data_IF_849687379541
#
_entry.id   IF_849687379541
#
_cell.length_a   1.000
_cell.length_b   1.000
_cell.length_c   1.000
_cell.angle_alpha   90.00
_cell.angle_beta   90.00
_cell.angle_gamma   90.00
#
_symmetry.space_group_name_H-M   'P 1'
#
loop_
_entity.id
_entity.type
_entity.pdbx_description
1 polymer ?
#
# COMPACT_ATOMS: atom_id res chain seq x y z
N UNK A 1 -10.87 15.37 19.34
CA UNK A 1 -9.21 15.85 20.10
C UNK A 1 -8.74 14.90 20.89
N UNK A 2 -9.18 14.07 21.14
CA UNK A 2 -8.72 12.88 22.21
C UNK A 2 -8.25 11.69 21.18
N UNK A 3 -9.51 11.72 20.75
CA UNK A 3 -9.42 10.55 19.56
C UNK A 3 -8.26 10.36 18.49
N UNK A 4 -7.80 12.00 18.27
CA UNK A 4 -7.05 11.88 17.17
C UNK A 4 -5.53 11.57 17.62
N UNK A 5 -5.41 12.04 18.78
CA UNK A 5 -4.15 11.39 19.26
C UNK A 5 -3.77 10.48 20.10
N UNK A 6 -5.45 9.62 20.20
CA UNK A 6 -5.26 8.03 20.49
C UNK A 6 -4.79 7.52 19.32
N UNK A 7 -5.42 8.17 18.22
CA UNK A 7 -4.79 7.10 16.68
C UNK A 7 -3.54 7.58 16.33
N UNK A 8 -3.06 8.36 16.56
CA UNK A 8 -1.65 8.68 16.29
C UNK A 8 -0.56 7.65 17.22
N UNK A 9 -1.08 8.06 18.44
CA UNK A 9 -0.41 6.96 19.49
C UNK A 9 -0.59 5.21 18.96
N UNK A 10 -1.31 5.10 18.85
CA UNK A 10 -1.61 3.59 18.32
C UNK A 10 -0.84 3.27 17.10
N UNK A 11 -0.81 4.07 15.63
CA UNK A 11 -0.11 4.19 14.98
C UNK A 11 0.76 4.22 15.07
N UNK A 12 1.81 4.64 15.92
CA UNK A 12 3.12 4.70 16.21
C UNK A 12 3.42 3.87 17.27
N UNK A 13 2.96 3.32 18.11
CA UNK A 13 3.25 1.91 18.68
C UNK A 13 3.03 1.03 17.98
N UNK A 14 2.40 0.72 17.03
CA UNK A 14 2.55 -0.53 15.90
C UNK A 14 3.88 0.08 15.20
N UNK A 15 3.76 0.60 14.68
CA UNK A 15 5.54 1.00 13.56
C UNK A 15 6.67 1.00 14.86
N UNK A 16 6.63 0.42 16.15
CA UNK A 16 7.70 1.12 16.80
C UNK A 16 8.88 2.26 16.90
N UNK A 17 8.15 3.25 16.69
CA UNK A 17 8.79 4.51 16.31
C UNK A 17 8.43 5.00 17.75
N UNK A 18 9.20 5.50 18.72
CA UNK A 18 9.14 6.00 19.70
C UNK A 18 9.23 7.52 19.92
N UNK A 19 7.93 7.95 18.98
CA UNK A 19 8.24 9.70 18.80
C UNK A 19 7.47 9.93 20.25
N UNK A 20 8.78 11.41 20.63
CA UNK A 20 8.45 12.13 21.88
C UNK A 20 6.95 12.95 22.01
N UNK A 21 6.10 12.73 23.18
CA UNK A 21 5.03 13.76 23.15
C UNK A 21 4.91 15.17 22.74
N UNK A 22 6.42 15.91 22.39
CA UNK A 22 6.33 16.80 21.72
C UNK A 22 6.48 17.01 20.39
N UNK A 23 6.73 15.91 19.74
CA UNK A 23 6.41 15.65 18.68
C UNK A 23 5.20 15.37 17.97
N UNK A 24 4.63 14.56 18.55
CA UNK A 24 3.10 14.34 18.30
C UNK A 24 2.65 15.75 18.53
N UNK A 25 2.37 16.83 19.49
CA UNK A 25 1.88 18.09 20.19
C UNK A 25 2.19 18.83 18.54
N UNK A 26 3.80 18.84 17.94
CA UNK A 26 4.09 19.45 16.80
C UNK A 26 2.91 19.06 15.80
N UNK A 27 2.64 17.79 15.44
CA UNK A 27 2.19 17.16 14.19
C UNK A 27 0.27 17.51 14.42
N UNK A 28 -0.06 17.25 15.78
CA UNK A 28 -0.96 18.11 15.67
C UNK A 28 -1.75 19.73 15.64
N UNK A 29 -0.71 20.01 16.11
CA UNK A 29 -0.79 21.56 16.00
C UNK A 29 -0.82 21.99 14.54
N UNK A 30 0.34 21.52 13.45
CA UNK A 30 0.57 21.88 12.15
C UNK A 30 -0.71 21.49 11.44
N UNK A 31 -1.21 20.39 11.96
CA UNK A 31 -2.41 19.89 11.39
C UNK A 31 -3.42 21.04 11.16
N UNK A 32 -3.43 21.59 12.58
CA UNK A 32 -4.39 22.63 12.77
C UNK A 32 -4.51 23.73 11.85
N UNK A 33 -3.09 24.49 12.04
CA UNK A 33 -2.79 25.46 10.93
C UNK A 33 -3.16 25.42 9.62
N UNK A 34 -2.87 23.80 9.32
CA UNK A 34 -3.28 23.62 7.78
C UNK A 34 -4.62 23.59 7.64
N UNK A 35 -5.41 23.01 8.71
CA UNK A 35 -6.99 23.57 8.24
C UNK A 35 -7.65 24.69 8.42
N UNK A 36 -7.13 25.31 9.43
CA UNK A 36 -8.00 26.24 9.98
C UNK A 36 -6.87 27.78 9.02
N UNK A 37 -5.98 27.36 8.12
CA UNK A 37 -5.30 28.43 7.07
C UNK A 37 -6.13 27.52 5.67
N UNK A 38 -6.41 26.64 5.35
CA UNK A 38 -7.04 26.28 4.38
C UNK A 38 -8.41 27.08 4.26
N UNK A 39 -9.44 26.77 5.13
CA UNK A 39 -10.55 27.84 5.91
C UNK A 39 -10.46 28.79 5.82
N UNK A 40 -9.42 29.88 6.46
CA UNK A 40 -9.40 31.13 6.23
C UNK A 40 -9.06 31.65 4.31
N UNK A 41 -8.58 30.84 3.37
CA UNK A 41 -8.02 31.12 2.12
C UNK A 41 -9.64 30.42 1.81
N UNK A 42 -9.88 29.45 2.55
CA UNK A 42 -11.29 29.22 1.24
C UNK A 42 -12.35 30.20 1.57
N UNK A 43 -12.64 31.14 2.51
CA UNK A 43 -13.20 32.15 3.05
C UNK A 43 -13.02 33.41 2.25
N UNK A 44 -12.11 33.83 2.14
CA UNK A 44 -11.30 34.88 1.03
C UNK A 44 -11.60 34.90 -0.33
N UNK A 45 -10.92 33.42 -0.67
CA UNK A 45 -11.66 33.32 -1.98
C UNK A 45 -12.84 33.11 -2.46
N UNK A 46 -14.03 32.85 -1.64
CA UNK A 46 -15.40 32.95 -2.08
C UNK A 46 -15.78 34.52 -2.25
N UNK A 47 -15.14 34.92 -1.27
CA UNK A 47 -15.15 36.42 -1.33
C UNK A 47 -14.88 37.76 -2.55
N UNK A 48 -13.66 37.00 -3.02
CA UNK A 48 -12.70 37.81 -3.98
C UNK A 48 -13.20 36.93 -5.51
N UNK A 49 -13.69 35.49 -5.36
CA UNK A 49 -14.23 34.74 -6.47
C UNK A 49 -15.92 35.68 -6.81
N UNK A 50 -16.10 36.10 -5.77
CA UNK A 50 -17.62 36.33 -5.74
C UNK A 50 -18.57 36.87 -7.34
N UNK A 51 -17.93 37.29 -8.26
CA UNK A 51 -18.65 36.58 -9.79
C UNK A 51 -18.86 35.82 -10.08
N UNK A 52 -18.36 34.55 -10.15
CA UNK A 52 -18.34 33.12 -10.02
C UNK A 52 -18.17 32.24 -8.92
N UNK A 53 -19.56 32.65 -8.11
CA UNK A 53 -19.86 31.74 -6.96
C UNK A 53 -20.39 30.47 -7.18
N UNK A 54 -20.80 30.17 -8.62
CA UNK A 54 -21.64 28.60 -8.94
C UNK A 54 -19.75 27.63 -8.78
N UNK A 55 -18.94 28.04 -9.46
CA UNK A 55 -17.42 27.37 -9.55
C UNK A 55 -17.23 27.36 -8.09
N UNK A 56 -17.41 28.14 -6.93
CA UNK A 56 -16.74 27.86 -5.46
C UNK A 56 -17.60 27.00 -5.28
N UNK A 57 -18.90 26.97 -4.78
CA UNK A 57 -19.67 26.26 -4.75
C UNK A 57 -19.09 24.95 -4.88
N UNK A 58 -19.39 24.76 -6.58
CA UNK A 58 -18.60 23.49 -6.60
C UNK A 58 -17.08 22.87 -6.25
N UNK A 59 -16.55 23.71 -6.17
CA UNK A 59 -15.51 23.66 -5.61
C UNK A 59 -15.20 23.03 -4.01
N UNK A 60 -16.18 23.87 -3.30
CA UNK A 60 -16.26 23.72 -1.90
C UNK A 60 -16.79 22.30 -1.91
N UNK A 61 -17.83 21.96 -2.63
CA UNK A 61 -18.35 20.60 -2.41
C UNK A 61 -17.52 19.39 -3.33
N UNK A 62 -16.59 19.72 -3.38
CA UNK A 62 -15.11 18.18 -4.26
C UNK A 62 -14.52 17.87 -3.29
N UNK A 63 -15.68 17.47 -1.89
CA UNK A 63 -14.91 16.84 -0.76
C UNK A 63 -14.19 15.63 -0.42
N UNK A 64 -15.13 15.10 -2.01
CA UNK A 64 -14.64 13.45 -2.20
C UNK A 64 -13.50 13.68 -3.05
N UNK A 65 -12.98 14.34 -3.43
CA UNK A 65 -11.90 14.49 -4.69
C UNK A 65 -10.44 14.43 -4.26
N UNK A 66 -10.40 14.70 -2.58
CA UNK A 66 -9.30 13.95 -2.30
C UNK A 66 -9.18 12.74 -1.43
N UNK A 67 -10.10 11.92 -1.53
CA UNK A 67 -9.99 10.66 -0.65
C UNK A 67 -9.95 10.00 -2.07
N UNK A 68 -10.84 10.06 -3.56
CA UNK A 68 -10.71 9.68 -4.59
C UNK A 68 -9.09 9.27 -5.14
N UNK A 69 -8.31 10.42 -5.19
CA UNK A 69 -6.66 10.72 -5.06
C UNK A 69 -6.36 9.39 -3.91
N UNK A 70 -6.16 9.47 -2.95
CA UNK A 70 -5.90 8.79 -2.22
C UNK A 70 -6.08 7.63 -2.19
N UNK A 71 -7.52 6.83 -2.85
CA UNK A 71 -7.68 5.39 -3.28
C UNK A 71 -6.80 5.26 -4.38
N UNK A 72 -7.02 6.08 -4.88
CA UNK A 72 -6.21 5.82 -6.40
C UNK A 72 -4.15 5.33 -6.02
N UNK A 73 -3.78 6.24 -4.77
CA UNK A 73 -2.56 6.19 -4.47
C UNK A 73 -2.40 5.10 -3.62
N UNK A 74 -3.34 4.53 -3.08
CA UNK A 74 -3.06 3.68 -1.71
C UNK A 74 -3.91 1.92 -2.27
N UNK A 75 -4.33 2.02 -3.52
CA UNK A 75 -5.02 0.90 -3.82
C UNK A 75 -5.59 0.02 -3.19
N UNK A 76 -6.36 0.81 -2.15
CA UNK A 76 -7.15 0.46 -1.13
C UNK A 76 -7.89 -0.56 -0.98
N UNK A 77 -8.07 -1.93 -0.94
CA UNK A 77 -9.08 -3.15 -1.25
C UNK A 77 -10.63 -2.54 -0.58
N UNK A 78 -10.62 -1.85 0.48
CA UNK A 78 -11.70 -1.37 0.76
C UNK A 78 -11.51 0.04 2.07
N UNK A 79 -11.83 0.68 0.89
CA UNK A 79 -11.35 2.40 0.86
C UNK A 79 -11.80 2.78 2.07
N UNK A 80 -13.61 2.84 2.03
CA UNK A 80 -14.61 2.87 2.56
C UNK A 80 -16.16 2.46 2.65
N UNK A 81 -17.06 2.00 3.85
CA UNK A 81 -18.15 1.38 3.38
C UNK A 81 -18.91 1.96 2.64
N UNK A 82 -20.02 1.64 1.91
CA UNK A 82 -21.03 2.28 0.79
C UNK A 82 -21.77 2.85 1.92
N UNK A 83 -22.10 2.82 2.54
CA UNK A 83 -23.58 3.09 3.45
C UNK A 83 -22.78 4.70 4.31
N UNK A 84 -21.61 4.69 4.43
CA UNK A 84 -21.07 5.74 4.82
C UNK A 84 -21.05 7.01 3.81
N UNK A 85 -20.38 6.22 2.79
CA UNK A 85 -20.35 7.17 1.25
C UNK A 85 -21.94 8.02 0.90
N UNK A 86 -22.81 7.31 1.20
CA UNK A 86 -24.32 7.56 0.69
C UNK A 86 -24.40 8.28 1.68
N UNK A 87 -24.75 7.81 3.32
CA UNK A 87 -25.34 8.79 4.51
C UNK A 87 -24.36 10.35 4.18
N UNK A 88 -23.09 10.15 4.01
CA UNK A 88 -22.24 11.56 4.57
C UNK A 88 -22.40 12.40 2.99
N UNK A 89 -23.12 12.24 1.84
CA UNK A 89 -23.18 12.69 0.59
C UNK A 89 -24.94 13.27 0.31
N UNK A 90 -25.59 12.70 0.97
CA UNK A 90 -26.66 12.53 1.19
C UNK A 90 -27.13 13.54 2.91
N UNK A 91 -26.54 13.66 3.71
CA UNK A 91 -26.72 14.55 4.85
C UNK A 91 -26.00 15.81 4.39
N UNK A 92 -24.99 16.11 3.68
CA UNK A 92 -24.46 17.09 3.38
C UNK A 92 -24.79 17.96 2.10
N UNK A 93 -25.53 17.36 1.19
CA UNK A 93 -26.82 17.66 0.22
C UNK A 93 -27.77 18.35 0.99
N UNK A 94 -28.28 17.65 1.96
CA UNK A 94 -29.08 18.80 2.78
C UNK A 94 -29.19 19.82 2.74
N UNK A 95 -28.14 20.87 2.87
CA UNK A 95 -27.94 21.86 3.64
C UNK A 95 -28.16 22.87 2.27
N UNK A 96 -27.13 22.48 1.34
CA UNK A 96 -27.43 23.39 -0.29
C UNK A 96 -28.90 23.18 -0.89
N UNK A 97 -29.67 21.94 -0.76
CA UNK A 97 -31.05 21.83 -1.26
C UNK A 97 -31.78 23.26 -0.83
N UNK A 98 -31.83 22.68 0.97
CA UNK A 98 -32.80 23.49 1.42
C UNK A 98 -32.80 25.17 1.12
N UNK A 99 -31.52 25.83 1.32
CA UNK A 99 -31.15 26.89 1.24
C UNK A 99 -31.79 27.63 -0.59
N UNK A 100 -30.94 27.00 -1.46
CA UNK A 100 -30.85 27.01 -2.58
C UNK A 100 -32.38 27.07 -3.46
N UNK A 101 -32.83 25.36 -2.94
CA UNK A 101 -34.12 25.09 -3.95
C UNK A 101 -34.98 25.37 -3.35
N UNK A 102 -35.57 25.64 -2.43
CA UNK A 102 -36.38 25.83 -1.72
C UNK A 102 -36.92 27.57 -1.64
N UNK A 103 -38.28 28.08 -2.63
CA UNK A 103 -38.50 29.06 -2.61
C UNK A 103 -38.32 30.27 -1.76
N UNK A 104 -39.28 29.23 -0.30
CA UNK A 104 -39.63 30.17 0.36
C UNK A 104 -39.18 29.86 2.11
N UNK A 105 -37.71 29.85 1.99
CA UNK A 105 -37.17 29.78 2.90
C UNK A 105 -36.92 30.87 4.31
N UNK A 106 -36.74 30.82 5.39
CA UNK A 106 -36.40 31.41 6.41
C UNK A 106 -35.48 32.64 5.68
N UNK A 107 -33.83 32.04 5.43
CA UNK A 107 -32.69 33.15 4.96
C UNK A 107 -33.38 34.10 3.70
N UNK A 108 -34.46 34.01 3.03
CA UNK A 108 -35.00 34.46 1.98
C UNK A 108 -35.55 35.49 2.54
N UNK A 109 -36.82 35.50 3.63
CA UNK A 109 -37.47 36.51 5.07
C UNK A 109 -36.21 37.30 5.42
N UNK A 110 -34.80 36.62 5.60
CA UNK A 110 -34.22 37.63 5.97
C UNK A 110 -33.41 38.55 5.14
N UNK A 111 -32.76 37.91 3.69
CA UNK A 111 -32.30 38.46 2.69
C UNK A 111 -33.20 38.37 1.59
N UNK A 112 -33.71 39.08 1.03
CA UNK A 112 -34.73 39.11 -0.38
C UNK A 112 -33.78 38.88 -1.64
N UNK A 113 -33.04 39.50 -1.43
CA UNK A 113 -31.53 39.70 -2.75
C UNK A 113 -30.91 38.48 -3.08
N UNK A 114 -31.53 37.28 -2.48
CA UNK A 114 -30.69 35.75 -2.31
C UNK A 114 -31.35 35.38 -3.83
N UNK A 115 -30.35 34.91 -4.61
CA UNK A 115 -30.42 34.19 -5.92
C UNK A 115 -31.18 33.17 -5.72
N UNK A 116 -32.19 33.12 -6.24
CA UNK A 116 -32.93 31.40 -6.69
C UNK A 116 -32.91 31.21 -8.24
N UNK A 117 -31.61 30.55 -7.82
CA UNK A 117 -31.41 29.68 -9.38
C UNK A 117 -31.11 28.36 -9.33
N UNK A 118 -31.84 27.65 -9.77
CA UNK A 118 -32.17 26.33 -9.92
C UNK A 118 -30.94 25.39 -10.35
N UNK A 119 -30.59 25.90 -11.28
CA UNK A 119 -29.58 25.63 -11.87
C UNK A 119 -28.17 25.78 -11.21
N UNK A 120 -27.35 25.96 -10.54
CA UNK A 120 -25.96 25.81 -9.69
C UNK A 120 -26.65 24.32 -8.67
N UNK A 121 -27.86 24.69 -7.95
CA UNK A 121 -28.06 23.37 -7.36
C UNK A 121 -28.48 22.06 -8.25
N UNK A 122 -29.26 21.92 -9.57
CA UNK A 122 -28.91 20.90 -9.89
C UNK A 122 -27.47 20.28 -10.35
N UNK A 123 -26.55 21.24 -10.63
CA UNK A 123 -25.07 20.96 -11.72
C UNK A 123 -24.30 20.34 -9.60
N UNK A 124 -24.89 21.30 -8.79
CA UNK A 124 -24.35 20.61 -7.35
C UNK A 124 -24.68 19.44 -7.25
N UNK A 125 -25.73 18.65 -7.18
CA UNK A 125 -26.44 17.35 -7.09
C UNK A 125 -25.61 16.31 -8.15
N UNK A 126 -26.12 16.82 -9.33
CA UNK A 126 -25.18 16.28 -10.37
C UNK A 126 -23.60 16.02 -10.08
N UNK A 127 -23.18 16.77 -10.09
CA UNK A 127 -21.46 16.88 -9.40
C UNK A 127 -21.17 15.94 -7.96
N UNK A 128 -22.36 15.94 -7.02
CA UNK A 128 -21.74 15.32 -5.87
C UNK A 128 -22.35 13.84 -6.48
N UNK A 129 -22.99 13.35 -7.24
CA UNK A 129 -23.64 12.13 -7.80
C UNK A 129 -22.47 11.38 -8.85
N UNK A 130 -21.67 12.31 -9.39
CA UNK A 130 -20.58 12.07 -10.24
C UNK A 130 -19.24 11.64 -9.30
N UNK A 131 -19.27 12.41 -8.09
CA UNK A 131 -18.29 11.83 -7.27
C UNK A 131 -18.62 10.84 -6.29
N UNK A 132 -19.52 10.18 -6.39
CA UNK A 132 -19.85 9.22 -5.34
C UNK A 132 -19.78 7.81 -6.46
N UNK A 133 -20.70 8.10 -7.66
CA UNK A 133 -20.71 7.11 -8.65
C UNK A 133 -19.12 6.89 -8.84
N UNK A 134 -18.28 7.41 -8.66
CA UNK A 134 -16.75 7.33 -8.98
C UNK A 134 -15.98 6.48 -7.90
N UNK A 135 -16.46 7.12 -6.81
CA UNK A 135 -15.87 6.02 -5.39
C UNK A 135 -17.03 4.54 -5.35
N UNK A 136 -17.93 4.51 -6.09
CA UNK A 136 -18.58 2.97 -6.11
C UNK A 136 -17.55 2.42 -7.00
N UNK A 137 -17.51 3.11 -8.16
CA UNK A 137 -17.07 2.12 -9.33
C UNK A 137 -15.44 1.89 -8.90
N UNK A 138 -15.00 2.76 -8.40
CA UNK A 138 -13.47 2.11 -8.07
C UNK A 138 -13.44 1.14 -6.89
N UNK A 139 -14.52 1.09 -6.13
CA UNK A 139 -15.42 -0.25 -5.07
C UNK A 139 -15.61 -1.78 -5.67
N UNK A 140 -16.11 -1.22 -6.92
CA UNK A 140 -16.19 -2.64 -8.10
C UNK A 140 -15.38 -3.04 -8.65
N UNK A 141 -14.62 -1.99 -9.83
CA UNK A 141 -13.64 -2.24 -10.17
C UNK A 141 -12.05 -2.25 -10.32
N UNK A 142 -11.86 -1.69 -9.20
CA UNK A 142 -10.70 -1.20 -8.21
C UNK A 142 -10.28 0.06 -8.46
N UNK A 143 -8.89 0.36 -7.52
CA UNK A 143 -9.28 1.99 -7.65
C UNK A 143 -8.64 2.46 -9.01
N UNK A 144 -7.65 2.11 -9.78
CA UNK A 144 -7.33 2.38 -11.04
C UNK A 144 -7.71 1.96 -12.38
N UNK A 145 -9.50 1.96 -12.59
CA UNK A 145 -10.36 1.77 -13.60
C UNK A 145 -10.37 3.25 -14.27
N UNK A 146 -9.92 4.45 -13.96
CA UNK A 146 -10.43 5.13 -15.11
C UNK A 146 -8.94 6.02 -14.93
N UNK A 147 -7.66 5.06 -15.11
CA UNK A 147 -6.51 6.54 -14.88
C UNK A 147 -5.20 5.50 -15.99
N UNK A 148 -5.04 6.66 -16.99
CA UNK A 148 -3.60 6.17 -17.78
C UNK A 148 -2.39 5.72 -17.01
N UNK A 149 -1.74 4.91 -17.27
CA UNK A 149 -0.27 4.46 -16.50
C UNK A 149 0.35 4.66 -16.44
N UNK A 150 0.47 6.35 -17.06
CA UNK A 150 1.78 7.17 -16.86
C UNK A 150 1.31 7.80 -15.43
N UNK A 151 0.25 8.17 -15.25
CA UNK A 151 0.13 8.82 -13.72
C UNK A 151 -0.28 8.44 -12.34
N UNK A 152 0.48 6.75 -12.91
CA UNK A 152 0.08 5.67 -11.52
C UNK A 152 1.74 5.69 -11.13
N UNK A 153 1.81 6.09 -9.67
CA UNK A 153 3.52 5.57 -8.89
C UNK A 153 3.83 3.97 -9.04
N UNK A 154 5.12 3.78 -9.35
CA UNK A 154 5.93 2.74 -9.86
C UNK A 154 5.70 1.82 -8.46
N UNK A 155 4.79 0.48 -8.93
CA UNK A 155 4.51 -0.74 -8.40
C UNK A 155 5.44 -1.72 -7.90
N UNK A 156 5.90 -2.66 -6.91
CA UNK A 156 6.94 -3.13 -6.61
C UNK A 156 6.07 -5.06 -7.40
N UNK A 157 6.88 -5.04 -7.62
CA UNK A 157 6.38 -6.26 -8.22
C UNK A 157 6.62 -7.80 -7.11
N UNK A 158 5.68 -7.98 -6.59
CA UNK A 158 5.68 -9.29 -5.56
C UNK A 158 5.68 -10.76 -6.58
N UNK A 159 5.06 -10.86 -7.31
CA UNK A 159 4.98 -12.17 -8.08
C UNK A 159 6.47 -12.03 -9.16
N UNK A 160 7.82 -11.71 -8.79
CA UNK A 160 8.85 -12.56 -9.93
C UNK A 160 9.24 -13.35 -9.62
N UNK A 161 9.81 -14.38 -10.52
CA UNK A 161 10.60 -15.38 -9.99
C UNK A 161 11.39 -15.75 -9.56
N UNK A 162 11.25 -16.74 -8.47
CA UNK A 162 12.34 -16.99 -7.75
C UNK A 162 13.62 -17.07 -7.92
N UNK A 163 14.76 -16.42 -8.01
CA UNK A 163 16.02 -16.61 -8.48
C UNK A 163 16.75 -17.81 -8.12
N UNK A 164 17.40 -18.32 -8.65
CA UNK A 164 17.71 -19.93 -8.43
C UNK A 164 18.33 -19.88 -7.61
N UNK A 165 18.95 -19.19 -7.18
CA UNK A 165 19.76 -19.40 -5.68
C UNK A 165 19.10 -19.31 -4.36
N UNK A 166 18.03 -19.41 -4.39
CA UNK A 166 17.01 -19.53 -3.47
C UNK A 166 16.23 -21.19 -3.44
N UNK A 167 16.19 -21.38 -4.64
CA UNK A 167 15.97 -23.00 -4.77
C UNK A 167 16.78 -23.58 -3.92
N UNK A 168 15.79 -24.91 -3.19
CA UNK A 168 16.72 -26.27 -2.88
C UNK A 168 17.34 -26.56 -4.27
N UNK A 169 18.96 -27.06 -3.86
CA UNK A 169 19.71 -28.18 -4.39
C UNK A 169 18.84 -29.25 -5.06
N UNK A 170 17.94 -29.41 -6.02
CA UNK A 170 17.28 -30.88 -6.49
C UNK A 170 18.30 -31.84 -6.79
N UNK A 171 18.34 -32.88 -5.87
CA UNK A 171 19.09 -34.27 -6.79
C UNK A 171 18.37 -34.87 -7.72
N UNK A 172 17.71 -34.15 -8.55
CA UNK A 172 17.07 -35.01 -9.40
C UNK A 172 18.40 -36.16 -10.28
N UNK A 173 18.56 -37.09 -10.00
CA UNK A 173 18.95 -38.35 -10.94
C UNK A 173 17.74 -38.72 -11.33
N UNK A 174 18.09 -39.59 -12.83
CA UNK A 174 17.38 -40.24 -13.79
C UNK A 174 16.20 -39.07 -14.53
N UNK A 175 16.05 -39.28 -15.75
CA UNK A 175 16.72 -39.74 -17.03
C UNK A 175 16.61 -39.14 -18.13
N UNK A 176 17.73 -39.45 -18.67
CA UNK A 176 17.87 -39.15 -20.62
C UNK A 176 17.15 -38.51 -21.20
N UNK A 177 17.01 -37.73 -22.15
CA UNK A 177 18.31 -37.98 -23.46
C UNK A 177 18.77 -36.98 -24.49
N UNK A 178 19.67 -36.08 -24.49
CA UNK A 178 20.21 -36.06 -26.07
C UNK A 178 21.51 -35.55 -25.82
N UNK A 179 22.66 -35.77 -26.58
CA UNK A 179 23.82 -35.29 -26.71
C UNK A 179 23.87 -34.61 -27.95
N UNK A 180 24.89 -33.65 -27.68
CA UNK A 180 25.23 -32.71 -28.79
C UNK A 180 26.83 -32.08 -28.34
N UNK A 181 27.69 -32.89 -28.73
CA UNK A 181 28.97 -32.59 -28.52
C UNK A 181 29.43 -31.78 -29.55
N UNK A 182 30.35 -31.03 -29.37
CA UNK A 182 31.17 -29.84 -30.48
C UNK A 182 31.90 -29.06 -29.43
N UNK A 183 33.32 -29.49 -29.83
CA UNK A 183 34.29 -28.63 -30.07
C UNK A 183 35.68 -28.58 -29.00
N UNK A 184 36.89 -29.07 -28.81
CA UNK A 184 37.39 -28.83 -28.57
C UNK A 184 38.17 -27.49 -28.90
N UNK A 185 39.19 -26.57 -27.86
CA UNK A 185 40.47 -26.05 -28.29
C UNK A 185 41.14 -25.56 -26.71
N UNK A 186 42.60 -26.25 -26.43
CA UNK A 186 42.97 -25.41 -25.62
C UNK A 186 44.05 -25.02 -26.55
N UNK A 187 45.35 -24.00 -25.70
CA UNK A 187 46.02 -23.84 -25.40
C UNK A 187 46.51 -23.48 -24.13
N UNK A 188 47.01 -23.96 -23.49
CA UNK A 188 48.57 -24.19 -22.60
C UNK A 188 49.50 -22.37 -22.45
N UNK A 189 49.27 -21.83 -21.24
CA UNK A 189 50.58 -21.84 -20.17
C UNK A 189 50.75 -21.05 -19.06
N UNK A 190 51.50 -21.86 -18.07
CA UNK A 190 52.30 -21.29 -17.15
C UNK A 190 52.34 -20.50 -16.19
N UNK A 191 52.49 -20.45 -15.16
CA UNK A 191 53.23 -19.28 -14.25
C UNK A 191 53.36 -19.19 -12.64
N UNK A 192 53.89 -20.31 -11.88
CA UNK A 192 54.84 -19.76 -10.81
C UNK A 192 53.87 -19.38 -9.80
N UNK A 193 54.42 -20.37 -8.33
CA UNK A 193 54.73 -19.79 -6.88
C UNK A 193 54.38 -19.49 -5.82
N UNK A 194 54.23 -20.07 -5.09
CA UNK A 194 53.59 -19.15 -3.44
C UNK A 194 53.51 -20.21 -2.35
N UNK A 195 55.09 -20.84 -1.69
CA UNK A 195 55.56 -21.26 -0.54
C UNK A 195 54.36 -21.61 1.04
N UNK A 196 54.28 -22.25 1.43
CA UNK A 196 54.72 -22.71 2.57
C UNK A 196 54.33 -22.21 4.01
N UNK A 197 53.56 -23.00 4.93
CA UNK A 197 54.03 -23.26 6.44
C UNK A 197 53.30 -24.47 6.72
N UNK A 198 54.05 -25.33 7.36
CA UNK A 198 53.80 -26.70 7.91
C UNK A 198 53.88 -25.92 9.66
N UNK A 199 52.64 -26.66 10.19
CA UNK A 199 52.65 -27.16 11.69
C UNK A 199 51.86 -28.10 12.14
N UNK A 200 52.92 -29.04 12.78
CA UNK A 200 52.12 -30.34 13.54
C UNK A 200 51.50 -29.44 14.77
N UNK A 201 50.64 -30.51 15.34
CA UNK A 201 50.26 -30.51 16.76
C UNK A 201 49.34 -31.88 17.04
N UNK A 202 50.18 -33.19 17.13
CA UNK A 202 49.13 -33.93 17.24
C UNK A 202 48.18 -34.14 18.76
N UNK A 203 47.11 -34.68 18.92
CA UNK A 203 47.07 -35.43 20.09
C UNK A 203 45.32 -36.32 20.04
N UNK A 204 45.61 -37.54 20.46
CA UNK A 204 45.19 -38.95 20.46
C UNK A 204 43.68 -38.59 21.22
N UNK A 205 42.36 -38.95 21.30
CA UNK A 205 41.78 -39.11 21.86
C UNK A 205 40.47 -39.96 21.72
N UNK A 206 39.79 -40.98 21.69
CA UNK A 206 39.06 -41.68 22.09
C UNK A 206 37.58 -41.71 21.04
N UNK A 207 37.24 -42.68 20.23
CA UNK A 207 35.97 -42.74 19.60
C UNK A 207 34.70 -43.11 20.72
N UNK A 208 33.71 -42.70 20.68
CA UNK A 208 32.62 -43.24 21.12
C UNK A 208 31.39 -42.94 19.93
N UNK A 209 30.87 -43.62 19.54
CA UNK A 209 29.50 -43.43 18.09
C UNK A 209 28.42 -43.51 18.88
N UNK A 210 27.33 -42.21 18.83
CA UNK A 210 26.18 -41.97 19.22
C UNK A 210 25.51 -41.90 18.01
N UNK A 211 24.99 -42.75 17.36
CA UNK A 211 24.06 -42.67 15.76
C UNK A 211 23.03 -41.85 16.17
N UNK A 212 22.35 -40.74 15.29
CA UNK A 212 21.00 -40.18 15.68
C UNK A 212 21.24 -39.64 14.24
N UNK A 213 20.58 -40.56 13.02
CA UNK A 213 19.88 -39.51 11.89
C UNK A 213 20.48 -38.31 11.13
N UNK A 214 21.30 -38.56 10.74
CA UNK A 214 21.36 -37.68 8.90
C UNK A 214 20.09 -37.22 8.55
N UNK A 215 18.37 -36.83 9.25
CA UNK A 215 18.12 -36.49 8.32
C UNK A 215 18.07 -35.29 7.26
N UNK A 216 18.49 -36.12 5.97
CA UNK A 216 18.33 -35.47 4.92
C UNK A 216 17.76 -34.23 4.80
N UNK A 217 18.06 -33.01 5.07
CA UNK A 217 16.94 -31.90 4.97
C UNK A 217 17.17 -31.60 3.32
N UNK A 218 15.82 -31.66 2.55
CA UNK A 218 14.88 -31.59 1.59
C UNK A 218 14.59 -30.29 2.28
N UNK A 219 15.96 -29.62 1.56
CA UNK A 219 15.48 -27.68 1.72
C UNK A 219 14.23 -27.25 1.27
N UNK A 220 13.25 -27.92 1.62
CA UNK A 220 11.96 -27.70 1.15
C UNK A 220 11.67 -25.89 1.90
N UNK A 221 11.38 -24.87 0.52
CA UNK A 221 10.75 -23.65 1.19
C UNK A 221 9.34 -23.43 1.85
N UNK A 222 9.52 -23.38 3.01
CA UNK A 222 8.58 -23.56 4.20
C UNK A 222 7.97 -21.92 4.08
N UNK A 223 6.86 -21.58 4.33
CA UNK A 223 6.20 -20.43 4.54
C UNK A 223 6.33 -20.32 5.91
N UNK A 224 6.98 -19.10 6.90
CA UNK A 224 7.35 -19.06 8.34
C UNK A 224 6.13 -18.76 8.73
N UNK A 225 4.95 -17.92 8.21
CA UNK A 225 3.96 -17.89 8.80
C UNK A 225 2.67 -18.73 8.83
N UNK A 226 2.55 -19.63 8.03
CA UNK A 226 1.22 -21.16 8.37
C UNK A 226 2.74 -22.20 8.53
N UNK A 227 3.85 -22.30 8.41
CA UNK A 227 4.50 -23.70 8.34
C UNK A 227 4.51 -24.61 7.46
N UNK A 228 3.47 -24.01 6.06
CA UNK A 228 3.49 -25.25 5.52
C UNK A 228 4.47 -24.99 3.93
N UNK A 229 4.98 -25.93 3.35
CA UNK A 229 5.69 -26.06 2.22
C UNK A 229 4.90 -24.93 0.97
N UNK A 230 5.36 -24.36 0.12
CA UNK A 230 5.56 -23.39 -0.92
C UNK A 230 5.84 -24.14 -2.22
N UNK A 231 4.13 -23.83 -2.91
CA UNK A 231 4.84 -24.39 -4.47
C UNK A 231 5.62 -23.10 -5.16
N UNK A 232 6.28 -23.59 -5.62
CA UNK A 232 6.81 -22.48 -6.35
C UNK A 232 6.91 -22.97 -7.89
N UNK A 233 6.31 -24.00 -8.32
CA UNK A 233 5.53 -24.28 -9.33
C UNK A 233 4.45 -22.94 -10.07
N UNK A 234 3.50 -22.76 -8.75
CA UNK A 234 2.63 -21.31 -8.89
C UNK A 234 3.57 -20.20 -8.87
N UNK A 235 3.35 -19.24 -9.96
CA UNK A 235 3.96 -17.64 -9.62
C UNK A 235 2.61 -17.02 -8.92
N UNK A 236 1.31 -17.50 -8.56
CA UNK A 236 0.19 -17.04 -8.05
C UNK A 236 0.06 -16.98 -6.69
N UNK A 237 0.86 -18.36 -6.33
CA UNK A 237 0.75 -18.94 -4.77
C UNK A 237 1.63 -18.59 -3.69
N UNK A 238 2.68 -17.70 -4.39
CA UNK A 238 3.70 -17.05 -3.45
C UNK A 238 3.91 -15.94 -3.96
N UNK A 239 4.59 -14.67 -2.70
CA UNK A 239 4.85 -13.09 -3.16
C UNK A 239 6.65 -13.16 -2.29
N UNK A 240 7.28 -12.69 -3.63
CA UNK A 240 8.80 -12.64 -3.46
C UNK A 240 9.28 -10.69 -2.93
N UNK A 241 9.37 -10.66 -1.17
CA UNK A 241 9.32 -9.32 -0.90
C UNK A 241 10.59 -8.50 -1.41
N UNK A 242 11.00 -8.09 -1.25
CA UNK A 242 12.76 -6.91 -1.69
C UNK A 242 13.54 -7.28 -0.86
N UNK A 243 13.15 -8.00 -0.09
CA UNK A 243 14.50 -8.46 0.64
C UNK A 243 14.66 -10.00 0.24
N UNK A 244 13.73 -10.47 -0.09
CA UNK A 244 14.46 -11.88 -1.07
C UNK A 244 13.81 -13.22 -0.06
N UNK A 245 12.75 -12.79 1.35
CA UNK A 245 11.64 -13.26 1.64
C UNK A 245 10.75 -14.09 0.80
N UNK A 246 10.44 -15.61 0.45
CA UNK A 246 8.97 -15.79 0.16
C UNK A 246 8.02 -16.04 0.84
N UNK A 247 6.54 -16.01 0.77
CA UNK A 247 5.86 -16.69 1.57
C UNK A 247 4.92 -16.86 0.39
N UNK A 248 3.70 -17.53 1.29
CA UNK A 248 2.20 -17.53 0.54
C UNK A 248 1.55 -16.55 0.28
N UNK A 249 1.10 -16.19 -1.10
CA UNK A 249 0.31 -14.98 -1.18
C UNK A 249 -0.94 -14.14 -0.37
N UNK A 250 -1.29 -15.60 0.12
CA UNK A 250 -2.61 -15.17 1.36
C UNK A 250 -1.98 -14.72 2.75
N UNK A 251 -0.92 -15.59 2.94
CA UNK A 251 -0.29 -15.27 4.53
C UNK A 251 0.83 -14.06 4.45
N UNK A 252 1.56 -13.34 3.48
CA UNK A 252 1.88 -12.02 3.30
C UNK A 252 0.59 -11.08 3.38
N UNK A 253 -0.20 -11.06 2.74
CA UNK A 253 -1.27 -10.24 2.31
C UNK A 253 -2.07 -10.22 3.29
N UNK A 254 -2.47 -10.86 4.36
CA UNK A 254 -2.62 -10.92 5.98
C UNK A 254 -1.65 -10.52 6.96
N UNK A 255 -0.81 -10.67 6.73
CA UNK A 255 0.45 -9.77 7.27
C UNK A 255 0.34 -8.70 7.15
N UNK A 256 0.17 -8.28 5.79
CA UNK A 256 0.32 -6.42 5.39
C UNK A 256 -0.73 -5.73 5.90
N UNK A 257 -2.18 -6.27 6.41
CA UNK A 257 -2.98 -5.81 6.44
C UNK A 257 -2.60 -5.36 8.59
N UNK A 258 -1.67 -6.00 8.98
CA UNK A 258 -1.79 -5.86 10.17
C UNK A 258 -0.34 -5.16 10.50
N UNK A 259 0.80 -5.27 9.46
CA UNK A 259 2.12 -4.68 9.79
C UNK A 259 3.08 -4.67 8.44
N UNK A 260 3.37 -3.89 7.79
CA UNK A 260 4.15 -3.28 6.48
C UNK A 260 5.69 -3.66 6.71
N UNK A 261 5.97 -4.73 7.59
CA UNK A 261 7.49 -4.56 7.60
C UNK A 261 7.41 -6.68 7.32
N UNK A 262 8.62 -7.08 6.61
CA UNK A 262 8.80 -8.38 6.10
C UNK A 262 9.22 -9.38 7.27
N UNK A 263 8.10 -10.25 8.13
CA UNK A 263 8.23 -11.39 9.07
C UNK A 263 9.50 -11.41 9.39
N UNK A 264 10.65 -11.98 8.52
CA UNK A 264 12.11 -12.17 8.84
C UNK A 264 13.09 -11.39 8.85
N UNK A 265 12.90 -10.62 8.67
CA UNK A 265 14.00 -9.38 8.41
C UNK A 265 14.04 -7.90 8.97
N UNK A 266 12.11 -8.14 9.24
CA UNK A 266 11.63 -6.38 9.76
C UNK A 266 12.05 -5.44 8.81
N UNK A 267 12.14 -5.56 7.54
CA UNK A 267 12.43 -4.22 6.38
C UNK A 267 11.17 -3.91 5.85
N UNK A 268 10.93 -2.87 5.73
CA UNK A 268 9.85 -2.36 5.49
C UNK A 268 9.06 -2.70 4.30
N UNK A 269 7.52 -3.21 3.82
CA UNK A 269 7.51 -3.28 2.65
C UNK A 269 6.99 -2.36 1.99
N UNK A 270 6.93 -2.00 0.61
CA UNK A 270 6.53 -1.33 0.06
C UNK A 270 4.74 -1.89 -0.63
N UNK A 271 4.29 -0.66 -0.64
CA UNK A 271 2.59 -0.69 -0.61
C UNK A 271 2.12 -1.59 -2.17
N UNK A 272 1.61 -2.71 -2.12
CA UNK A 272 1.26 -2.86 -3.31
C UNK A 272 -0.04 -2.34 -3.81
#
# INVERSE_FOLDING_TARGET
MKYLAIIIQARNNANNTGLSQEEMRRQITLLHLKFYGALMLSIVLIWYLGSNRSLCVLLLYSFWVPQIILNIMTESRKPMHPYYIYGMSITRSVAPIYVFAIRDNFLKEVNPDFPTEVQPVQMLVLWIAIQTAILRAQSKYGTRFMIPKRFLPPKYNYSRPIPASLLPASNSSASSSDIVELGETSPTRAGANGTTRNRRGGSNREETPCMSEDTIETNTLDCIICHNEIDTNDPQGYMLTPCDHIFHRQCLEQWMDVKMECPVCRNSLPAT
#
